data_IF_732344217054
#
_entry.id   IF_732344217054
#
_cell.length_a   1.000
_cell.length_b   1.000
_cell.length_c   1.000
_cell.angle_alpha   90.00
_cell.angle_beta   90.00
_cell.angle_gamma   90.00
#
_symmetry.space_group_name_H-M   'P 1'
#
loop_
_entity.id
_entity.type
_entity.pdbx_description
1 polymer ?
#
# COMPACT_ATOMS: atom_id res chain seq x y z
N UNK A 1 -2.19 -3.39 -1.10
CA UNK A 1 -1.80 -4.34 -2.05
C UNK A 1 -0.35 -3.65 -2.20
N UNK A 2 0.83 -4.75 -2.71
CA UNK A 2 1.83 -4.21 -3.22
C UNK A 2 2.30 -4.43 -4.42
N UNK A 3 3.17 -3.13 -5.22
CA UNK A 3 2.96 -3.62 -6.32
C UNK A 3 4.33 -3.57 -6.61
N UNK A 4 5.68 -4.23 -7.36
CA UNK A 4 6.91 -3.84 -7.85
C UNK A 4 6.83 -2.82 -8.53
N UNK A 5 8.10 -2.00 -8.06
CA UNK A 5 7.89 -1.02 -9.62
C UNK A 5 9.22 -1.28 -10.54
N UNK A 6 9.16 -0.32 -11.60
CA UNK A 6 10.18 -1.42 -12.46
C UNK A 6 11.63 -0.39 -11.89
N UNK A 7 12.02 0.44 -11.01
CA UNK A 7 13.24 0.67 -10.37
C UNK A 7 13.45 -0.20 -9.41
N UNK A 8 12.93 -1.09 -9.22
CA UNK A 8 13.55 -1.95 -8.03
C UNK A 8 12.27 -1.87 -6.70
N UNK A 9 11.50 -0.40 -6.46
CA UNK A 9 11.10 -0.26 -5.31
C UNK A 9 9.96 -0.52 -5.33
N UNK A 10 9.11 -0.68 -4.47
CA UNK A 10 7.64 -1.72 -3.91
C UNK A 10 6.80 -0.08 -3.65
N UNK A 11 5.54 0.12 -4.12
CA UNK A 11 4.91 0.93 -3.66
C UNK A 11 2.87 0.37 -3.37
N UNK A 12 3.06 0.66 -2.28
CA UNK A 12 2.07 0.37 -1.09
C UNK A 12 0.68 1.07 -2.19
N UNK A 13 -0.69 0.02 -2.36
CA UNK A 13 -1.76 0.77 -2.77
C UNK A 13 -2.78 0.12 -1.65
N UNK A 14 -4.01 1.30 -1.35
CA UNK A 14 -5.22 0.56 -0.55
C UNK A 14 -5.56 -0.79 -1.10
N UNK A 15 -6.48 -1.29 -0.42
CA UNK A 15 -7.37 -2.67 -1.06
C UNK A 15 -8.57 -1.90 -1.56
N UNK A 16 -9.41 -0.79 -1.40
CA UNK A 16 -10.59 -0.31 -2.19
C UNK A 16 -10.20 0.79 -3.09
N UNK A 17 -10.95 0.59 -3.61
CA UNK A 17 -10.78 1.34 -5.05
C UNK A 17 -11.53 2.89 -4.82
N UNK A 18 -11.14 4.23 -5.13
CA UNK A 18 -11.75 5.36 -5.03
C UNK A 18 -13.10 5.38 -6.28
N UNK A 19 -14.24 5.29 -5.82
CA UNK A 19 -15.38 5.12 -6.52
C UNK A 19 -15.17 6.89 -7.42
N UNK A 20 -14.71 7.45 -6.88
CA UNK A 20 -15.07 9.15 -8.09
C UNK A 20 -13.05 8.70 -9.35
N UNK A 21 -12.49 8.11 -8.92
CA UNK A 21 -11.62 7.95 -10.32
C UNK A 21 -11.31 6.10 -10.54
N UNK A 22 -11.47 5.24 -9.96
CA UNK A 22 -11.76 3.98 -10.21
C UNK A 22 -10.13 3.33 -9.59
N UNK A 23 -9.67 4.29 -8.96
CA UNK A 23 -8.20 4.16 -8.80
C UNK A 23 -8.18 3.87 -7.24
N UNK A 24 -6.91 2.86 -6.81
CA UNK A 24 -6.39 3.08 -5.33
C UNK A 24 -5.27 4.12 -5.09
N UNK A 25 -5.93 4.21 -3.55
CA UNK A 25 -5.36 5.45 -3.30
C UNK A 25 -3.49 5.00 -3.38
N UNK A 26 -2.50 5.67 -3.25
CA UNK A 26 -1.25 5.26 -2.92
C UNK A 26 -0.70 5.54 -1.30
N UNK A 27 -0.29 5.11 -0.75
CA UNK A 27 -0.22 4.68 0.55
C UNK A 27 1.46 5.31 1.21
N UNK A 28 2.16 4.84 0.50
CA UNK A 28 3.76 5.50 0.03
C UNK A 28 4.49 4.07 -0.87
N UNK A 29 5.73 4.72 -0.77
CA UNK A 29 6.68 4.03 -1.86
C UNK A 29 7.84 3.59 -0.83
N UNK A 30 8.41 2.08 -0.90
CA UNK A 30 9.40 1.82 0.04
C UNK A 30 10.25 0.93 -0.46
N UNK A 31 11.65 1.07 -0.14
CA UNK A 31 12.76 0.63 -0.72
C UNK A 31 12.89 -0.85 -1.00
N UNK A 32 11.75 -1.62 -0.21
CA UNK A 32 12.41 -3.04 -0.09
C UNK A 32 10.52 -3.56 0.34
N UNK A 33 10.89 -4.81 -0.32
CA UNK A 33 9.27 -5.95 -0.14
C UNK A 33 9.11 -5.41 1.88
N UNK A 34 9.80 -5.72 2.36
CA UNK A 34 9.73 -6.29 3.84
C UNK A 34 9.56 -4.85 4.35
N UNK A 35 9.69 -4.14 3.95
CA UNK A 35 9.66 -2.28 4.84
C UNK A 35 8.15 -2.20 3.97
N UNK A 36 7.72 -2.63 3.15
CA UNK A 36 6.16 -2.70 2.16
C UNK A 36 5.25 -3.26 3.26
N UNK A 37 5.33 -4.82 3.10
CA UNK A 37 5.12 -5.57 3.92
C UNK A 37 4.20 -5.20 5.81
N UNK A 38 5.74 -4.44 6.55
CA UNK A 38 5.46 -3.76 7.60
C UNK A 38 4.59 -2.54 7.30
N UNK A 39 4.85 -2.18 7.23
CA UNK A 39 3.79 -0.84 6.62
C UNK A 39 2.28 -0.63 6.31
N UNK A 40 2.32 -2.29 5.46
CA UNK A 40 0.70 -2.71 4.84
C UNK A 40 -0.11 -3.33 6.70
N UNK A 41 0.62 -3.96 7.47
CA UNK A 41 0.25 -4.72 8.40
C UNK A 41 0.17 -3.82 9.59
N UNK A 42 0.58 -2.64 9.65
CA UNK A 42 0.46 -1.28 10.42
C UNK A 42 -0.76 -0.84 10.23
N UNK A 43 -0.86 -0.64 8.50
CA UNK A 43 -2.71 -0.06 8.52
C UNK A 43 -3.47 -1.06 8.41
N UNK A 44 -3.31 -2.05 8.15
CA UNK A 44 -4.62 -3.17 8.39
C UNK A 44 -5.25 -3.25 9.95
N UNK A 45 -3.72 -2.94 10.55
CA UNK A 45 -3.93 -3.27 12.52
C UNK A 45 -4.70 -2.08 12.30
N UNK A 46 -4.65 -0.68 12.16
CA UNK A 46 -5.22 0.55 12.13
C UNK A 46 -7.20 0.25 11.55
N UNK A 47 -6.85 -0.42 10.84
CA UNK A 47 -8.19 -0.30 10.29
C UNK A 47 -9.25 -1.13 11.18
N UNK A 48 -8.52 -2.08 11.45
CA UNK A 48 -9.63 -3.28 12.65
C UNK A 48 -9.81 -2.49 13.74
N UNK A 49 -9.26 -2.01 14.54
CA UNK A 49 -9.55 -1.41 15.90
C UNK A 49 -9.32 0.24 15.77
N UNK A 50 -9.95 0.91 14.36
CA UNK A 50 -9.95 2.45 14.56
C UNK A 50 -11.46 2.51 14.02
#
# INVERSE_FOLDING_TARGET
>A
MIRKLSNGRYRLYSRKKNPRTGKRRNLGTFKSLAAARKHERAVQYFKRHG
#
